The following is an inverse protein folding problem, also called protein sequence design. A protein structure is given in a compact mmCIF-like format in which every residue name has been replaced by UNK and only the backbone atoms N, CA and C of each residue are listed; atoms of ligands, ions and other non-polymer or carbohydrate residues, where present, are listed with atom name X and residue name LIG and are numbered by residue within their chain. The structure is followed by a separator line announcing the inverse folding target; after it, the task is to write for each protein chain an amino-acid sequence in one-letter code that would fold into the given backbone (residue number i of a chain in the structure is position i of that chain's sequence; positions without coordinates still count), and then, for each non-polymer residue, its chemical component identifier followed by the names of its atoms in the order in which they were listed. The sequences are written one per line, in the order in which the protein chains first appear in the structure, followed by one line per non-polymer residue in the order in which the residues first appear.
data_IF_155181600800
#
_entry.id   IF_155181600800
#
_cell.length_a   1.000
_cell.length_b   1.000
_cell.length_c   1.000
_cell.angle_alpha   90.00
_cell.angle_beta   90.00
_cell.angle_gamma   90.00
#
_symmetry.space_group_name_H-M   'P 1'
#
loop_
_entity.id
_entity.type
_entity.pdbx_description
1 polymer ?
#
# COMPACT_ATOMS: atom_id res chain seq x y z
N UNK A 1 44.60 53.16 1.69
CA UNK A 1 43.13 51.87 1.01
C UNK A 1 43.54 50.58 1.31
N UNK A 2 45.00 50.10 1.24
CA UNK A 2 45.68 49.06 1.65
C UNK A 2 44.71 48.58 3.13
N UNK A 3 45.03 48.96 4.10
CA UNK A 3 44.20 49.29 5.69
C UNK A 3 43.09 48.27 5.65
N UNK A 4 42.00 48.99 5.09
CA UNK A 4 40.48 48.71 4.61
C UNK A 4 40.26 46.95 3.87
N UNK A 5 41.38 46.71 2.97
CA UNK A 5 41.88 45.94 1.99
C UNK A 5 41.74 44.47 2.81
N UNK A 6 43.06 44.70 3.75
CA UNK A 6 43.14 43.98 4.70
C UNK A 6 42.16 43.33 6.15
N UNK A 7 41.45 44.62 6.74
CA UNK A 7 41.11 43.63 7.14
C UNK A 7 39.45 43.56 6.80
N UNK A 8 39.07 43.74 5.56
CA UNK A 8 37.90 42.98 4.73
C UNK A 8 38.29 41.48 4.27
N UNK A 9 39.71 41.29 4.17
CA UNK A 9 40.08 39.89 3.88
C UNK A 9 40.40 38.96 5.10
N UNK A 10 40.37 39.54 6.15
CA UNK A 10 40.32 39.08 7.85
C UNK A 10 39.24 38.86 7.79
N UNK A 11 37.81 39.72 8.00
CA UNK A 11 36.84 39.18 7.89
C UNK A 11 36.54 37.98 7.30
N UNK A 12 36.57 38.01 6.09
CA UNK A 12 36.32 36.96 5.40
C UNK A 12 36.64 35.75 5.46
N UNK A 13 37.93 35.42 5.91
CA UNK A 13 38.58 34.10 6.51
C UNK A 13 37.90 33.83 8.09
N UNK A 14 37.43 35.05 8.48
CA UNK A 14 36.94 34.51 9.78
C UNK A 14 35.76 33.63 9.87
N UNK A 15 34.23 34.35 8.48
CA UNK A 15 33.60 33.59 8.18
C UNK A 15 33.53 32.51 7.35
N UNK A 16 34.42 32.29 6.84
CA UNK A 16 35.09 30.89 6.18
C UNK A 16 35.53 30.11 7.40
N UNK A 17 36.13 30.29 8.28
CA UNK A 17 36.30 29.26 9.56
C UNK A 17 35.25 29.34 10.51
N UNK A 18 33.94 30.27 10.39
CA UNK A 18 32.88 29.86 10.91
C UNK A 18 31.90 28.96 9.94
N UNK A 19 32.57 29.24 8.94
CA UNK A 19 31.59 28.33 7.82
C UNK A 19 31.62 27.26 8.27
N UNK A 20 33.26 26.34 8.10
CA UNK A 20 33.54 25.33 8.19
C UNK A 20 33.56 24.70 9.53
N UNK A 21 33.68 25.34 10.70
CA UNK A 21 32.93 25.12 11.94
C UNK A 21 31.40 24.89 11.93
N UNK A 22 31.00 25.67 11.31
CA UNK A 22 29.66 25.03 11.45
C UNK A 22 29.61 23.78 10.62
N UNK A 23 29.68 23.89 9.50
CA UNK A 23 29.46 22.56 8.70
C UNK A 23 29.89 21.04 9.69
N UNK A 24 31.06 21.62 10.32
CA UNK A 24 31.96 20.18 10.69
C UNK A 24 30.39 19.72 12.40
N UNK A 25 30.17 21.13 13.20
CA UNK A 25 29.20 20.82 14.10
C UNK A 25 28.01 19.80 13.48
N UNK A 26 27.29 20.68 12.17
CA UNK A 26 26.10 19.80 11.42
C UNK A 26 26.67 18.35 11.51
N UNK A 27 27.11 18.14 10.62
CA UNK A 27 28.19 17.09 10.33
C UNK A 27 27.78 16.08 11.39
N UNK A 28 29.04 16.40 12.40
CA UNK A 28 28.95 15.83 13.90
C UNK A 28 27.02 15.40 14.51
N UNK A 29 26.48 16.55 14.28
CA UNK A 29 25.07 16.22 15.04
C UNK A 29 24.09 15.67 14.24
N UNK A 30 24.29 15.84 12.91
CA UNK A 30 23.81 14.87 12.18
C UNK A 30 24.13 13.28 12.37
N UNK A 31 25.37 12.91 11.98
CA UNK A 31 26.11 11.81 12.55
C UNK A 31 25.33 11.22 13.84
N UNK A 32 25.18 12.02 14.99
CA UNK A 32 24.37 11.57 15.73
C UNK A 32 22.84 11.18 16.10
N UNK A 33 22.33 11.99 15.08
CA UNK A 33 20.84 12.19 14.82
C UNK A 33 20.96 10.87 13.66
N UNK A 34 21.46 10.66 12.88
CA UNK A 34 21.45 9.51 11.86
C UNK A 34 22.31 8.17 12.36
N UNK A 35 22.69 8.00 13.27
CA UNK A 35 22.42 6.41 14.43
C UNK A 35 20.79 6.43 14.11
N UNK A 36 20.55 6.30 12.70
CA UNK A 36 19.37 5.53 12.46
C UNK A 36 19.92 3.98 12.64
N UNK A 37 19.11 2.59 13.33
CA UNK A 37 19.35 1.46 13.25
C UNK A 37 19.01 1.11 11.76
N UNK A 38 20.36 1.33 11.01
CA UNK A 38 20.25 0.57 9.38
C UNK A 38 20.08 -0.74 9.66
N UNK A 39 21.02 -1.44 10.52
CA UNK A 39 20.38 -2.93 10.90
C UNK A 39 18.73 -3.35 10.97
N UNK A 40 17.96 -2.48 11.97
CA UNK A 40 16.75 -2.80 11.84
C UNK A 40 15.88 -1.95 10.87
N UNK A 41 16.01 -1.53 10.04
CA UNK A 41 15.88 -1.46 9.20
C UNK A 41 16.14 -2.03 7.81
N UNK A 42 16.92 -2.58 7.50
CA UNK A 42 17.31 -3.58 6.51
C UNK A 42 16.58 -5.07 6.93
N UNK A 43 17.25 -5.06 8.48
CA UNK A 43 16.28 -6.50 8.55
C UNK A 43 14.72 -6.16 8.47
N UNK A 44 13.80 -5.27 8.74
CA UNK A 44 12.54 -4.38 8.38
C UNK A 44 12.48 -5.21 6.88
N UNK A 45 13.14 -4.44 6.01
CA UNK A 45 12.99 -4.25 4.54
C UNK A 45 13.33 -5.86 4.32
N UNK A 46 14.23 -6.32 4.41
CA UNK A 46 14.58 -7.62 4.09
C UNK A 46 12.96 -8.71 4.65
N UNK A 47 12.99 -8.64 5.89
CA UNK A 47 11.24 -9.25 5.93
C UNK A 47 10.38 -8.98 5.23
N UNK A 48 9.89 -7.88 5.17
CA UNK A 48 8.94 -7.27 3.98
C UNK A 48 8.97 -7.69 3.03
N UNK A 49 10.43 -8.18 2.01
CA UNK A 49 11.15 -8.55 0.79
C UNK A 49 10.55 -9.78 0.64
N UNK A 50 10.88 -11.17 2.21
CA UNK A 50 10.34 -12.36 2.06
C UNK A 50 8.62 -12.28 2.29
N UNK A 51 8.06 -11.66 2.93
CA UNK A 51 6.69 -12.10 2.69
C UNK A 51 5.77 -11.14 1.38
N UNK A 52 6.31 -10.61 0.64
CA UNK A 52 6.27 -10.36 -0.37
C UNK A 52 6.50 -11.14 -1.87
N UNK A 53 7.56 -12.31 -1.42
CA UNK A 53 7.77 -13.23 -2.30
C UNK A 53 7.08 -14.47 -2.12
N UNK A 54 6.83 -14.36 -0.71
CA UNK A 54 5.41 -15.91 -0.29
C UNK A 54 4.60 -15.51 -0.69
N UNK A 55 4.13 -14.76 -0.92
CA UNK A 55 2.77 -13.84 -1.17
C UNK A 55 2.72 -14.24 -2.41
N UNK A 56 3.69 -14.24 -3.47
CA UNK A 56 3.96 -14.10 -5.22
C UNK A 56 3.57 -15.38 -5.32
N UNK A 57 4.69 -16.49 -4.72
CA UNK A 57 4.62 -17.71 -4.55
C UNK A 57 3.28 -18.58 -4.26
N UNK A 58 2.70 -17.95 -3.52
CA UNK A 58 1.10 -18.37 -2.89
C UNK A 58 0.24 -18.12 -3.98
N UNK A 59 0.38 -16.61 -4.97
CA UNK A 59 -0.50 -15.88 -5.55
C UNK A 59 -0.15 -17.27 -7.50
N UNK A 60 1.41 -17.90 -7.33
CA UNK A 60 1.80 -18.57 -8.64
C UNK A 60 1.19 -19.99 -8.57
N UNK A 61 1.46 -20.70 -7.53
CA UNK A 61 0.57 -21.95 -6.39
C UNK A 61 -1.17 -21.82 -6.79
N UNK A 62 -1.40 -20.41 -6.05
CA UNK A 62 -2.67 -20.66 -6.59
C UNK A 62 -3.62 -20.02 -7.93
N UNK A 63 -2.49 -19.96 -8.74
CA UNK A 63 -2.51 -19.94 -10.66
C UNK A 63 -3.47 -20.58 -10.61
N UNK A 64 -2.91 -21.91 -10.84
CA UNK A 64 -3.83 -23.06 -11.05
C UNK A 64 -4.60 -23.34 -10.57
N UNK A 65 -5.50 -22.89 -9.14
CA UNK A 65 -6.46 -22.98 -8.73
C UNK A 65 -7.61 -21.44 -9.31
N UNK A 66 -6.98 -20.12 -9.51
CA UNK A 66 -7.62 -19.23 -9.66
C UNK A 66 -8.10 -18.73 -11.25
N UNK A 67 -7.56 -19.53 -12.43
CA UNK A 67 -7.95 -19.49 -13.58
C UNK A 67 -9.18 -20.57 -13.53
N UNK A 68 -9.47 -21.60 -12.48
CA UNK A 68 -10.69 -21.93 -12.37
C UNK A 68 -11.72 -20.73 -11.57
N UNK A 69 -11.07 -19.86 -10.85
CA UNK A 69 -11.94 -18.90 -9.63
C UNK A 69 -12.42 -17.57 -10.75
N UNK A 70 -12.60 -17.46 -12.11
CA UNK A 70 -12.96 -16.78 -12.80
C UNK A 70 -14.07 -16.46 -12.94
N UNK A 71 -15.15 -17.18 -12.34
CA UNK A 71 -16.60 -17.11 -11.46
C UNK A 71 -16.69 -17.33 -10.19
N UNK A 72 -16.53 -16.09 -9.81
CA UNK A 72 -17.27 -15.47 -8.39
C UNK A 72 -18.38 -15.40 -9.12
N UNK A 73 -20.03 -16.38 -9.15
CA UNK A 73 -20.88 -16.03 -9.89
C UNK A 73 -21.28 -14.59 -9.31
N UNK A 74 -21.54 -14.01 -9.69
CA UNK A 74 -22.40 -12.40 -9.72
C UNK A 74 -23.66 -13.02 -8.38
N UNK A 75 -23.40 -12.62 -7.55
CA UNK A 75 -25.02 -12.70 -6.52
C UNK A 75 -26.18 -12.59 -7.35
N UNK A 76 -26.15 -11.97 -8.61
CA UNK A 76 -27.48 -12.14 -9.55
C UNK A 76 -27.27 -13.32 -10.10
N UNK A 77 -25.97 -14.10 -10.79
CA UNK A 77 -26.05 -15.36 -11.55
C UNK A 77 -26.70 -15.92 -10.73
N UNK A 78 -26.30 -16.57 -9.50
CA UNK A 78 -26.85 -17.31 -8.23
C UNK A 78 -28.03 -16.88 -8.20
N UNK A 79 -28.66 -15.83 -7.91
CA UNK A 79 -30.25 -15.80 -7.48
C UNK A 79 -30.86 -16.35 -9.07
N UNK A 80 -30.32 -15.73 -10.36
CA UNK A 80 -31.00 -16.06 -11.34
C UNK A 80 -31.16 -17.72 -11.50
N UNK A 81 -29.74 -18.32 -11.10
CA UNK A 81 -29.47 -19.97 -10.81
C UNK A 81 -30.82 -21.12 -10.01
N UNK A 82 -30.92 -19.74 -9.00
CA UNK A 82 -31.74 -20.60 -7.70
C UNK A 82 -33.22 -20.57 -8.18
N UNK A 83 -33.73 -19.43 -8.84
CA UNK A 83 -35.00 -18.98 -9.33
C UNK A 83 -35.22 -20.30 -10.59
N UNK A 84 -34.51 -20.46 -11.43
CA UNK A 84 -34.35 -21.20 -12.37
C UNK A 84 -35.09 -22.61 -11.80
N UNK A 85 -34.20 -23.08 -10.72
CA UNK A 85 -34.77 -23.88 -10.40
C UNK A 85 -35.94 -24.05 -9.49
N UNK A 86 -36.62 -23.10 -9.24
CA UNK A 86 -37.98 -23.37 -8.79
C UNK A 86 -37.86 -22.93 -7.53
N UNK A 87 -36.76 -22.14 -6.98
CA UNK A 87 -36.71 -21.64 -5.09
C UNK A 87 -37.65 -20.23 -5.14
N UNK A 88 -38.61 -20.30 -4.08
CA UNK A 88 -39.02 -19.28 -3.83
C UNK A 88 -37.89 -17.95 -3.22
N UNK A 89 -38.38 -16.40 -3.29
CA UNK A 89 -37.57 -16.11 -3.25
C UNK A 89 -36.86 -15.41 -1.95
N UNK A 90 -38.16 -16.26 -1.16
CA UNK A 90 -37.33 -16.11 0.35
C UNK A 90 -36.46 -17.02 0.96
N UNK A 91 -36.35 -18.07 -0.41
CA UNK A 91 -35.43 -19.39 0.06
C UNK A 91 -34.05 -19.22 -0.08
N UNK A 92 -33.83 -17.58 -1.46
CA UNK A 92 -32.94 -17.38 -2.13
C UNK A 92 -31.98 -16.42 -1.05
N UNK A 93 -33.17 -15.25 -0.66
CA UNK A 93 -32.52 -14.59 0.68
C UNK A 93 -32.26 -15.28 1.40
N UNK A 94 -32.63 -16.16 2.35
CA UNK A 94 -32.11 -16.71 3.48
C UNK A 94 -31.03 -17.99 3.07
N UNK A 95 -30.33 -18.36 1.87
CA UNK A 95 -29.16 -18.77 1.78
C UNK A 95 -28.33 -18.21 0.83
N UNK A 96 -28.36 -16.75 0.09
CA UNK A 96 -27.55 -16.19 -0.25
C UNK A 96 -27.27 -14.32 1.08
N UNK A 97 -27.77 -14.83 2.15
CA UNK A 97 -27.70 -13.89 3.18
C UNK A 97 -28.20 -12.42 2.29
N UNK A 98 -28.97 -12.62 1.62
CA UNK A 98 -29.80 -11.36 1.11
C UNK A 98 -31.22 -10.83 1.69
N UNK A 99 -31.60 -9.59 1.42
CA UNK A 99 -33.05 -9.13 1.30
C UNK A 99 -34.02 -9.76 1.21
N UNK A 100 -34.93 -10.47 0.94
CA UNK A 100 -36.21 -10.30 0.20
C UNK A 100 -36.36 -9.56 -0.72
N UNK A 101 -36.22 -8.11 -0.70
CA UNK A 101 -36.12 -6.99 -1.25
C UNK A 101 -35.40 -7.23 -2.95
N UNK A 102 -34.19 -7.46 -1.80
CA UNK A 102 -32.56 -7.33 -3.25
C UNK A 102 -32.68 -8.48 -4.11
N UNK A 103 -33.38 -9.59 -3.94
CA UNK A 103 -34.00 -10.51 -4.65
C UNK A 103 -35.14 -10.23 -5.92
N UNK A 104 -35.76 -9.59 -5.25
CA UNK A 104 -36.96 -9.57 -5.77
C UNK A 104 -36.22 -8.04 -7.48
N UNK A 105 -35.89 -7.40 -6.86
CA UNK A 105 -35.18 -6.59 -7.78
C UNK A 105 -34.16 -6.97 -8.77
N UNK A 106 -32.98 -8.13 -8.30
CA UNK A 106 -32.44 -8.73 -9.30
C UNK A 106 -33.36 -9.64 -10.10
N UNK A 107 -34.31 -9.91 -9.80
CA UNK A 107 -35.22 -11.25 -10.57
C UNK A 107 -36.12 -10.52 -11.88
N UNK A 108 -36.74 -8.88 -11.22
CA UNK A 108 -36.83 -8.39 -11.95
C UNK A 108 -36.08 -7.26 -13.20
N UNK A 109 -34.82 -7.11 -13.00
CA UNK A 109 -33.89 -6.60 -13.43
C UNK A 109 -33.72 -7.73 -15.08
N UNK A 110 -33.60 -9.32 -14.94
CA UNK A 110 -34.10 -10.06 -15.92
C UNK A 110 -34.97 -9.64 -16.69
N UNK A 111 -36.22 -9.38 -16.47
CA UNK A 111 -37.56 -9.55 -17.25
C UNK A 111 -37.45 -8.16 -17.88
N UNK A 112 -36.33 -7.14 -17.46
CA UNK A 112 -36.94 -5.81 -18.45
C UNK A 112 -36.07 -5.82 -19.97
N UNK A 113 -34.93 -7.16 -19.95
CA UNK A 113 -34.63 -6.95 -20.89
C UNK A 113 -34.89 -8.29 -21.94
#
# INVERSE_FOLDING_TARGET
MSGLTITFLIILVMVDLLMIAGFVFFYLKFKKVFDLPWEEIKESIERAQELVKKLEELQKASKPLAEGRGKDRSVKDQVFYLSERGLSSKEIAKQLKISEAEVEVILSSKKLR
#
